data_IF_217951727512
#
_entry.id   IF_217951727512
#
_cell.length_a   1.000
_cell.length_b   1.000
_cell.length_c   1.000
_cell.angle_alpha   90.00
_cell.angle_beta   90.00
_cell.angle_gamma   90.00
#
_symmetry.space_group_name_H-M   'P 1'
#
loop_
_entity.id
_entity.type
_entity.pdbx_description
1 polymer ?
#
# COMPACT_ATOMS: atom_id res chain seq x y z
N UNK A 1 22.87 -14.48 11.66
CA UNK A 1 22.25 -15.57 11.16
C UNK A 1 21.11 -14.23 10.16
N UNK A 2 21.20 -14.64 9.11
CA UNK A 2 21.56 -12.96 8.01
C UNK A 2 20.23 -12.02 8.11
N UNK A 3 20.38 -11.62 9.10
CA UNK A 3 19.31 -9.76 8.41
C UNK A 3 19.39 -10.03 6.69
N UNK A 4 17.72 -10.02 6.74
CA UNK A 4 17.49 -9.97 5.41
C UNK A 4 16.17 -8.59 5.40
N UNK A 5 17.04 -7.51 5.85
CA UNK A 5 16.43 -6.48 5.42
C UNK A 5 16.00 -6.06 3.29
N UNK A 6 14.89 -6.22 3.08
CA UNK A 6 15.10 -6.15 1.97
C UNK A 6 15.68 -5.23 1.42
N UNK A 7 16.77 -5.25 0.91
CA UNK A 7 17.93 -4.18 -0.35
C UNK A 7 16.63 -3.35 -0.92
N UNK A 8 16.72 -2.18 -0.14
CA UNK A 8 15.92 -1.04 -0.80
C UNK A 8 16.51 -1.09 -1.82
N UNK A 9 15.72 -1.30 -2.97
CA UNK A 9 16.45 -1.67 -4.57
C UNK A 9 15.93 0.39 -5.13
N UNK A 10 17.17 1.10 -4.81
CA UNK A 10 17.26 2.23 -5.42
C UNK A 10 16.33 2.59 -6.78
N UNK A 11 15.15 3.14 -7.58
CA UNK A 11 14.83 3.62 -8.53
C UNK A 11 16.06 3.58 -9.42
N UNK A 12 16.36 2.85 -10.62
CA UNK A 12 17.16 2.64 -11.66
C UNK A 12 16.73 4.49 -11.98
N UNK A 13 18.23 4.94 -12.96
CA UNK A 13 18.29 5.74 -13.84
C UNK A 13 16.98 5.69 -15.41
N UNK A 14 16.90 4.21 -15.53
CA UNK A 14 15.98 3.82 -16.68
C UNK A 14 14.56 3.95 -16.01
N UNK A 15 14.37 3.61 -14.78
CA UNK A 15 12.86 4.14 -14.92
C UNK A 15 12.65 5.02 -14.38
N UNK A 16 13.52 5.89 -14.29
CA UNK A 16 13.56 7.40 -13.82
C UNK A 16 13.23 7.99 -15.23
N UNK A 17 13.84 7.83 -16.21
CA UNK A 17 13.75 8.21 -17.48
C UNK A 17 12.16 7.63 -18.53
N UNK A 18 11.90 6.19 -18.10
CA UNK A 18 10.71 6.13 -18.34
C UNK A 18 9.57 6.47 -18.06
N UNK A 19 9.66 6.61 -16.55
CA UNK A 19 8.35 7.34 -15.94
C UNK A 19 8.10 9.05 -16.75
N UNK A 20 9.39 9.38 -16.80
CA UNK A 20 9.86 11.03 -17.65
C UNK A 20 8.86 10.69 -18.58
N UNK A 21 9.29 9.74 -19.91
CA UNK A 21 8.83 10.21 -20.90
C UNK A 21 7.75 9.99 -21.26
N UNK A 22 7.05 8.65 -20.27
CA UNK A 22 5.27 8.42 -20.24
C UNK A 22 4.69 10.08 -19.82
N UNK A 23 5.13 10.82 -18.84
CA UNK A 23 4.69 11.78 -18.16
C UNK A 23 4.92 12.81 -19.62
N UNK A 24 6.05 13.15 -19.88
CA UNK A 24 6.28 14.07 -21.34
C UNK A 24 5.15 13.35 -22.75
N UNK A 25 4.74 12.64 -23.05
CA UNK A 25 3.89 11.86 -23.84
C UNK A 25 2.91 12.36 -23.57
N UNK A 26 1.96 12.47 -22.28
CA UNK A 26 0.78 12.43 -22.10
C UNK A 26 0.84 14.25 -21.88
N UNK A 27 1.77 15.10 -21.86
CA UNK A 27 1.27 16.81 -21.01
C UNK A 27 1.50 16.75 -22.61
N UNK A 28 1.83 16.22 -23.78
CA UNK A 28 1.82 16.40 -25.33
C UNK A 28 0.88 16.55 -25.79
N UNK A 29 0.08 15.62 -25.15
CA UNK A 29 -1.47 15.09 -25.71
C UNK A 29 -1.30 14.05 -26.78
N UNK A 30 0.26 13.38 -26.63
CA UNK A 30 0.47 11.94 -27.77
C UNK A 30 -0.79 10.79 -27.80
N UNK A 31 -1.46 10.57 -28.79
CA UNK A 31 -2.33 9.45 -28.79
C UNK A 31 -2.00 8.55 -27.79
N UNK A 32 -2.88 8.14 -27.25
CA UNK A 32 -3.13 6.88 -26.57
C UNK A 32 -1.63 6.73 -25.26
N UNK A 33 -1.32 8.05 -24.78
CA UNK A 33 -0.28 8.15 -24.10
C UNK A 33 -1.27 8.01 -22.63
N UNK A 34 -1.99 8.65 -22.45
CA UNK A 34 -2.67 8.66 -20.99
C UNK A 34 -3.18 7.60 -20.64
N UNK A 35 -4.03 6.37 -21.85
CA UNK A 35 -4.06 5.11 -21.83
C UNK A 35 -2.88 4.33 -21.14
N UNK A 36 -1.95 4.86 -21.72
CA UNK A 36 -0.83 3.45 -21.33
C UNK A 36 -0.45 3.31 -20.22
N UNK A 37 -0.49 4.80 -19.76
CA UNK A 37 -0.56 5.24 -18.26
C UNK A 37 -1.23 5.16 -16.90
N UNK A 38 -2.92 4.83 -17.82
CA UNK A 38 -3.82 3.99 -17.07
C UNK A 38 -3.73 2.45 -16.89
N UNK A 39 -3.37 1.90 -17.87
CA UNK A 39 -3.20 0.51 -18.38
C UNK A 39 -2.03 0.09 -16.90
N UNK A 40 -0.98 0.99 -17.21
CA UNK A 40 0.22 0.23 -16.66
C UNK A 40 -0.31 0.68 -14.31
N UNK A 41 -0.72 1.32 -14.54
CA UNK A 41 -1.24 2.24 -13.06
C UNK A 41 -2.34 1.46 -12.30
N UNK A 42 -3.18 1.02 -13.39
CA UNK A 42 -4.81 0.94 -13.21
C UNK A 42 -4.40 0.21 -11.90
N UNK A 43 -4.20 -1.27 -12.03
CA UNK A 43 -3.89 -2.31 -10.88
C UNK A 43 -3.41 -1.55 -9.64
N UNK A 44 -2.68 -1.11 -9.27
CA UNK A 44 -1.99 -0.01 -8.19
C UNK A 44 -2.86 0.34 -7.80
N UNK A 45 -3.81 1.73 -8.50
CA UNK A 45 -4.89 2.68 -8.20
C UNK A 45 -6.14 1.59 -7.37
N UNK A 46 -6.61 0.87 -7.99
CA UNK A 46 -7.36 -0.17 -7.80
C UNK A 46 -6.87 -1.12 -6.17
N UNK A 47 -5.90 -1.30 -5.97
CA UNK A 47 -5.38 -2.11 -5.09
C UNK A 47 -5.43 -1.19 -3.84
N UNK A 48 -4.92 -0.36 -4.21
CA UNK A 48 -4.98 0.70 -2.43
C UNK A 48 -6.59 1.27 -2.46
N UNK A 49 -7.21 2.05 -3.52
CA UNK A 49 -8.60 2.28 -3.10
C UNK A 49 -9.43 1.11 -2.37
N UNK A 50 -9.19 -0.13 -3.34
CA UNK A 50 -9.70 -1.44 -3.05
C UNK A 50 -9.90 -1.50 -1.18
N UNK A 51 -8.43 -1.83 -0.78
CA UNK A 51 -7.73 -2.21 0.38
C UNK A 51 -8.52 -0.68 1.97
N UNK A 52 -8.56 0.18 1.07
CA UNK A 52 -9.21 0.90 1.90
C UNK A 52 -10.81 1.27 2.44
N UNK A 53 -11.66 1.43 0.93
CA UNK A 53 -13.04 1.26 1.40
C UNK A 53 -13.92 0.05 0.87
N UNK A 54 -13.38 -1.07 0.60
CA UNK A 54 -14.04 -2.04 0.88
C UNK A 54 -15.56 -2.27 0.22
N UNK A 55 -16.15 -1.58 -0.89
CA UNK A 55 -16.96 -1.75 -1.33
C UNK A 55 -16.66 -1.11 -2.55
N UNK A 56 -16.89 -2.58 -3.71
CA UNK A 56 -17.11 -2.31 -5.01
C UNK A 56 -17.04 -1.39 -5.85
N UNK A 57 -18.54 -0.54 -5.85
CA UNK A 57 -19.04 0.54 -6.49
C UNK A 57 -18.03 2.33 -5.86
N UNK A 58 -18.28 1.71 -4.84
CA UNK A 58 -17.26 3.22 -4.34
C UNK A 58 -15.98 3.31 -4.47
N UNK A 59 -15.21 1.91 -4.55
CA UNK A 59 -13.91 1.78 -5.66
C UNK A 59 -13.74 2.12 -6.62
N UNK A 60 -14.54 2.39 -7.65
CA UNK A 60 -14.58 1.73 -9.16
C UNK A 60 -14.49 3.29 -9.38
N UNK A 61 -15.67 4.05 -8.52
CA UNK A 61 -15.66 5.73 -8.55
C UNK A 61 -14.81 6.37 -8.20
N UNK A 62 -14.12 5.75 -7.22
CA UNK A 62 -13.01 6.52 -6.82
C UNK A 62 -11.49 6.35 -7.48
N UNK A 63 -11.68 5.36 -7.85
CA UNK A 63 -10.61 4.85 -8.72
C UNK A 63 -10.82 5.85 -10.50
N UNK A 64 -11.71 6.27 -10.87
CA UNK A 64 -12.17 7.24 -11.95
C UNK A 64 -11.68 8.60 -11.61
N UNK A 65 -12.38 8.96 -10.10
CA UNK A 65 -12.05 9.98 -9.30
C UNK A 65 -10.28 10.45 -9.21
N UNK A 66 -9.45 9.43 -8.57
CA UNK A 66 -8.40 9.30 -9.00
C UNK A 66 -7.38 9.80 -10.22
N UNK A 67 -7.75 8.79 -11.12
CA UNK A 67 -7.42 8.85 -12.53
C UNK A 67 -7.74 10.58 -13.26
N UNK A 68 -8.72 11.25 -13.04
CA UNK A 68 -8.85 12.18 -13.57
C UNK A 68 -8.03 13.22 -12.62
N UNK A 69 -7.91 13.11 -11.38
CA UNK A 69 -6.83 13.96 -10.61
C UNK A 69 -5.75 13.75 -11.51
N UNK A 70 -5.07 12.51 -11.41
CA UNK A 70 -4.13 11.87 -12.12
C UNK A 70 -3.90 12.98 -13.34
N UNK A 71 -4.60 12.82 -14.16
CA UNK A 71 -4.66 13.58 -15.39
C UNK A 71 -4.29 15.06 -15.32
N UNK A 72 -5.37 15.76 -14.57
CA UNK A 72 -5.47 17.03 -13.85
C UNK A 72 -4.09 17.46 -13.86
N UNK A 73 -3.40 16.67 -12.84
CA UNK A 73 -2.18 17.33 -11.79
C UNK A 73 -1.12 16.65 -12.66
N UNK A 74 -1.00 16.24 -13.42
CA UNK A 74 0.33 15.33 -14.15
C UNK A 74 1.63 16.12 -14.65
N UNK A 75 1.24 17.31 -14.61
CA UNK A 75 1.84 18.72 -15.29
C UNK A 75 2.72 18.75 -13.65
N UNK A 76 2.42 18.51 -12.45
CA UNK A 76 3.09 19.13 -11.54
C UNK A 76 4.36 17.54 -10.88
N UNK A 77 3.60 16.63 -11.79
CA UNK A 77 5.31 16.04 -11.32
C UNK A 77 6.34 16.19 -11.76
N UNK A 78 7.73 16.15 -10.75
CA UNK A 78 9.09 16.67 -10.32
C UNK A 78 9.99 15.39 -10.81
N UNK A 79 9.59 14.40 -10.69
CA UNK A 79 10.43 12.73 -10.53
C UNK A 79 11.42 12.99 -9.18
N UNK A 80 11.09 13.64 -8.48
CA UNK A 80 11.51 13.01 -7.08
C UNK A 80 11.11 12.04 -6.36
N UNK A 81 10.14 11.36 -6.87
CA UNK A 81 9.98 9.89 -6.30
C UNK A 81 9.49 8.93 -7.57
N UNK A 82 9.25 7.40 -7.85
CA UNK A 82 8.69 6.61 -8.37
C UNK A 82 7.18 7.10 -8.93
N UNK A 83 6.86 7.38 -10.56
CA UNK A 83 6.09 7.79 -10.89
C UNK A 83 4.39 6.90 -10.03
N UNK A 84 4.68 5.66 -9.78
CA UNK A 84 4.02 4.77 -9.08
C UNK A 84 3.50 5.14 -7.69
N UNK A 85 4.91 5.75 -7.19
CA UNK A 85 4.45 6.16 -5.84
C UNK A 85 3.70 7.27 -5.92
N UNK A 86 3.52 8.20 -6.68
CA UNK A 86 2.90 9.64 -7.21
C UNK A 86 1.82 9.35 -7.30
N UNK A 87 1.50 8.23 -8.04
CA UNK A 87 -0.20 8.13 -8.49
C UNK A 87 -0.70 7.29 -6.99
N UNK A 88 0.06 6.31 -6.32
CA UNK A 88 -0.23 5.91 -5.06
C UNK A 88 -1.26 7.05 -4.40
N UNK A 89 -0.18 7.81 -4.32
CA UNK A 89 -0.31 8.94 -3.44
C UNK A 89 -1.81 10.06 -3.64
N UNK A 90 -1.79 10.08 -5.08
CA UNK A 90 -3.27 10.24 -5.31
C UNK A 90 -4.63 9.62 -5.09
N UNK A 91 -4.24 8.19 -5.36
CA UNK A 91 -5.39 7.15 -5.09
C UNK A 91 -5.45 7.12 -3.77
N UNK A 92 -4.60 6.89 -2.84
CA UNK A 92 -4.46 6.67 -0.86
C UNK A 92 -5.79 8.17 -0.99
N UNK A 93 -4.79 9.06 -1.36
CA UNK A 93 -5.45 10.55 -0.90
C UNK A 93 -7.14 10.85 -1.10
N UNK A 94 -7.66 10.07 -2.52
CA UNK A 94 -9.04 9.93 -2.79
C UNK A 94 -9.58 9.40 -1.86
N UNK A 95 -8.87 7.75 -1.55
CA UNK A 95 -10.01 7.04 -0.54
C UNK A 95 -9.75 7.63 0.95
N UNK A 96 -8.89 8.08 1.29
CA UNK A 96 -8.44 8.96 2.69
C UNK A 96 -9.97 9.61 2.78
N UNK A 97 -10.04 10.57 1.93
CA UNK A 97 -11.26 11.89 1.98
C UNK A 97 -12.20 10.94 1.74
N UNK A 98 -12.26 9.72 1.13
CA UNK A 98 -13.44 9.36 1.00
C UNK A 98 -13.84 8.93 2.52
N UNK A 99 -12.95 8.31 3.16
CA UNK A 99 -13.21 7.36 4.84
C UNK A 99 -13.32 8.69 5.73
N UNK A 100 -12.81 9.78 5.61
CA UNK A 100 -12.75 10.68 6.03
C UNK A 100 -14.34 11.64 6.26
N UNK A 101 -15.06 11.73 4.80
CA UNK A 101 -16.15 11.82 4.74
C UNK A 101 -17.69 10.91 5.76
N UNK A 102 -16.99 9.59 5.41
CA UNK A 102 -17.74 8.64 6.08
C UNK A 102 -17.94 8.42 7.75
N UNK A 103 -16.73 9.13 7.75
CA UNK A 103 -16.49 8.74 9.57
C UNK A 103 -16.31 7.62 9.81
N UNK A 104 -15.29 7.28 9.08
CA UNK A 104 -14.35 5.77 9.23
C UNK A 104 -12.74 6.35 9.54
N UNK A 105 -12.72 5.37 10.81
CA UNK A 105 -11.35 5.91 11.45
C UNK A 105 -10.39 4.86 10.15
N UNK A 106 -8.96 5.33 10.10
CA UNK A 106 -8.16 4.76 9.31
C UNK A 106 -6.98 3.94 10.10
N UNK A 107 -6.96 4.34 11.45
CA UNK A 107 -6.33 3.11 12.09
C UNK A 107 -7.03 2.95 13.33
N UNK A 108 -6.50 2.18 14.21
CA UNK A 108 -7.03 2.44 15.68
C UNK A 108 -6.75 3.42 16.44
N UNK A 109 -7.55 3.88 17.12
CA UNK A 109 -7.05 4.49 18.31
C UNK A 109 -5.70 4.52 18.63
N UNK A 110 -4.78 5.40 18.87
CA UNK A 110 -3.51 5.03 19.97
C UNK A 110 -4.21 4.27 21.31
N UNK A 111 -3.65 3.04 21.12
CA UNK A 111 -3.72 2.58 22.83
C UNK A 111 -2.54 3.63 24.01
N UNK A 112 -3.29 3.81 24.92
CA UNK A 112 -2.80 4.81 25.27
C UNK A 112 -1.43 4.74 26.16
N UNK A 113 -0.65 3.50 25.76
CA UNK A 113 0.46 2.93 26.34
C UNK A 113 1.35 2.47 25.03
N UNK A 114 2.48 2.76 25.25
CA UNK A 114 3.83 2.51 24.12
C UNK A 114 3.85 3.68 23.00
N UNK A 115 4.90 4.41 23.81
CA UNK A 115 5.49 5.45 23.26
C UNK A 115 6.79 4.93 22.27
N UNK A 116 7.06 5.14 20.88
CA UNK A 116 7.87 5.35 20.20
C UNK A 116 9.13 4.39 20.68
N UNK A 117 9.08 3.49 21.20
CA UNK A 117 10.43 2.74 21.56
C UNK A 117 10.21 1.29 21.82
N UNK A 118 10.13 0.78 19.70
CA UNK A 118 10.32 -0.47 20.33
C UNK A 118 10.50 -1.09 17.69
N UNK A 119 11.86 -0.19 17.66
CA UNK A 119 11.93 0.33 16.24
C UNK A 119 13.05 -1.08 15.84
N UNK A 120 13.71 -1.64 16.94
CA UNK A 120 14.99 -2.77 16.63
C UNK A 120 14.59 -4.09 16.55
N UNK A 121 13.59 -4.44 16.54
CA UNK A 121 13.56 -5.88 15.61
C UNK A 121 12.06 -5.77 14.64
N UNK A 122 12.53 -5.69 13.39
CA UNK A 122 12.05 -6.47 12.14
C UNK A 122 12.49 -7.75 12.27
N UNK A 123 12.04 -8.53 13.30
CA UNK A 123 12.65 -10.02 13.49
C UNK A 123 12.24 -10.91 14.13
N UNK A 124 11.25 -10.92 13.64
CA UNK A 124 9.90 -12.56 13.99
C UNK A 124 9.35 -12.74 13.20
N UNK A 125 10.05 -13.54 11.70
CA UNK A 125 9.26 -13.33 10.83
C UNK A 125 8.21 -14.68 11.01
N UNK A 126 6.72 -14.00 11.08
CA UNK A 126 5.86 -15.12 10.57
C UNK A 126 6.34 -15.21 9.12
N UNK A 127 6.17 -16.12 9.07
CA UNK A 127 6.08 -16.45 7.34
C UNK A 127 5.29 -16.62 7.00
N UNK A 128 4.82 -15.42 6.78
CA UNK A 128 3.36 -15.18 6.21
C UNK A 128 3.13 -16.06 4.97
N UNK A 129 4.42 -16.56 4.02
CA UNK A 129 4.69 -17.19 3.44
C UNK A 129 3.78 -18.23 3.14
N UNK A 130 4.30 -19.16 4.20
CA UNK A 130 4.34 -20.47 4.64
C UNK A 130 2.90 -20.73 4.94
N UNK A 131 1.97 -19.50 5.37
CA UNK A 131 0.67 -19.59 5.50
C UNK A 131 -0.08 -19.93 4.55
N UNK A 132 0.67 -19.63 3.71
CA UNK A 132 -0.03 -19.50 1.80
C UNK A 132 0.04 -20.46 1.72
N UNK A 133 0.32 -21.92 1.79
CA UNK A 133 0.38 -22.94 1.16
C UNK A 133 -0.83 -24.13 1.37
N UNK A 134 -1.93 -23.88 2.21
CA UNK A 134 -3.44 -24.78 2.23
C UNK A 134 -4.46 -23.49 2.13
N UNK A 135 -5.05 -24.04 0.88
CA UNK A 135 -6.24 -23.39 0.10
C UNK A 135 -7.69 -23.32 1.78
N UNK A 136 -7.50 -23.58 2.65
CA UNK A 136 -8.31 -23.32 3.95
C UNK A 136 -7.58 -22.05 4.91
N UNK A 137 -6.21 -22.47 5.10
CA UNK A 137 -5.43 -21.15 5.56
C UNK A 137 -5.18 -19.96 4.89
N UNK A 138 -5.09 -19.93 3.50
CA UNK A 138 -5.71 -18.73 2.77
C UNK A 138 -6.70 -17.84 3.49
N UNK A 139 -7.85 -19.04 3.01
CA UNK A 139 -9.19 -18.40 3.40
C UNK A 139 -9.07 -17.56 4.90
N UNK A 140 -8.72 -18.25 5.61
CA UNK A 140 -8.47 -17.92 6.97
C UNK A 140 -7.71 -16.26 6.99
N UNK A 141 -6.53 -16.46 6.14
CA UNK A 141 -5.48 -15.20 6.18
C UNK A 141 -6.20 -14.21 5.81
N UNK A 142 -6.93 -14.33 4.84
CA UNK A 142 -7.87 -13.27 3.94
C UNK A 142 -8.50 -12.74 4.27
N UNK A 143 -9.42 -13.50 5.62
CA UNK A 143 -10.55 -13.06 6.26
C UNK A 143 -10.13 -12.08 7.29
N UNK A 144 -8.76 -12.46 7.84
CA UNK A 144 -8.13 -11.94 8.83
C UNK A 144 -7.83 -10.52 8.49
N UNK A 145 -7.18 -10.12 7.70
CA UNK A 145 -6.57 -9.48 6.81
C UNK A 145 -7.79 -7.92 6.10
N UNK A 146 -9.02 -8.72 6.35
CA UNK A 146 -10.27 -8.23 6.24
C UNK A 146 -10.72 -7.22 7.34
N UNK A 147 -10.05 -8.02 8.49
CA UNK A 147 -10.13 -7.34 9.85
C UNK A 147 -9.59 -5.97 10.30
N UNK A 148 -8.52 -5.70 9.65
CA UNK A 148 -7.70 -4.61 10.37
C UNK A 148 -8.34 -3.15 9.60
N UNK A 149 -7.86 -2.18 10.27
CA UNK A 149 -7.99 -1.25 9.63
C UNK A 149 -7.59 -0.54 8.71
N UNK A 150 -8.68 0.45 7.93
CA UNK A 150 -8.14 0.40 6.33
C UNK A 150 -6.82 0.72 5.78
N UNK A 151 -5.89 1.36 6.78
CA UNK A 151 -4.29 2.00 6.92
C UNK A 151 -3.97 1.23 7.04
N UNK A 152 -3.76 -0.08 8.13
CA UNK A 152 -2.94 -1.46 8.20
C UNK A 152 -2.69 -2.28 7.31
N UNK A 153 -4.57 -2.32 7.06
CA UNK A 153 -4.60 -3.54 5.45
C UNK A 153 -3.40 -3.29 4.34
N UNK A 154 -3.84 -2.09 3.87
CA UNK A 154 -3.33 -1.04 2.85
C UNK A 154 -2.03 -1.18 2.96
N UNK A 155 -0.92 -0.99 4.22
CA UNK A 155 0.28 -1.18 4.27
C UNK A 155 0.72 -2.41 4.52
N UNK A 156 -0.18 -2.87 5.02
CA UNK A 156 0.55 -4.52 4.58
C UNK A 156 0.01 -5.04 3.26
N UNK A 157 -0.73 -5.02 2.89
CA UNK A 157 -0.90 -5.59 1.52
C UNK A 157 0.08 -5.26 0.44
N UNK A 158 0.37 -3.64 0.59
CA UNK A 158 1.37 -2.88 -0.42
C UNK A 158 2.79 -3.51 0.14
N UNK A 159 3.02 -3.61 1.44
CA UNK A 159 4.36 -4.84 1.37
C UNK A 159 4.77 -5.98 1.32
N UNK A 160 4.00 -6.51 1.94
CA UNK A 160 3.73 -7.93 1.62
C UNK A 160 3.28 -8.92 0.03
N UNK A 161 2.41 -7.82 -0.43
CA UNK A 161 2.04 -8.62 -1.48
C UNK A 161 2.50 -7.89 -2.88
N UNK A 162 2.46 -6.72 -2.80
CA UNK A 162 2.88 -5.01 -3.83
C UNK A 162 4.53 -5.66 -3.61
N UNK A 163 4.95 -5.89 -2.92
CA UNK A 163 6.15 -5.59 -2.48
C UNK A 163 6.96 -4.32 -3.09
N UNK A 164 5.66 -3.41 -2.52
CA UNK A 164 6.60 -1.71 -2.63
C UNK A 164 7.38 -1.82 -1.64
N UNK A 165 8.58 -1.10 -1.92
CA UNK A 165 9.86 -0.46 -0.54
C UNK A 165 9.05 0.45 -0.05
N UNK A 166 8.88 0.18 1.58
CA UNK A 166 9.03 1.23 2.95
C UNK A 166 8.98 2.76 2.06
N UNK A 167 10.36 3.26 1.82
CA UNK A 167 10.40 4.71 1.13
C UNK A 167 9.06 4.72 0.36
N UNK A 168 8.76 4.41 -0.60
CA UNK A 168 7.59 4.58 -1.66
C UNK A 168 6.22 4.34 -0.72
N UNK A 169 6.16 3.74 -0.08
CA UNK A 169 4.93 3.81 0.58
C UNK A 169 4.69 4.73 1.46
N UNK A 170 5.73 5.35 2.14
CA UNK A 170 5.88 6.61 2.72
C UNK A 170 5.35 7.54 1.95
N UNK A 171 6.37 7.88 0.73
CA UNK A 171 6.01 8.61 -0.59
C UNK A 171 4.12 8.90 -0.78
N UNK A 172 3.25 7.82 -0.74
CA UNK A 172 2.45 7.10 -1.39
C UNK A 172 1.45 8.06 0.00
N UNK A 173 1.93 7.82 0.96
CA UNK A 173 1.03 7.89 2.70
C UNK A 173 1.06 8.62 2.84
N UNK A 174 2.24 9.31 2.68
CA UNK A 174 2.68 10.44 3.79
C UNK A 174 3.28 10.36 4.79
N UNK A 175 3.21 9.26 5.03
CA UNK A 175 3.51 8.60 6.79
C UNK A 175 5.49 8.48 6.67
N UNK A 176 5.63 8.85 7.76
CA UNK A 176 6.91 8.66 8.19
C UNK A 176 7.42 6.81 7.79
N UNK A 177 8.62 6.90 7.75
CA UNK A 177 8.79 4.99 7.56
C UNK A 177 8.36 4.17 8.83
N UNK A 178 9.43 4.97 9.76
CA UNK A 178 9.12 3.90 11.69
C UNK A 178 7.76 4.13 11.83
N UNK A 179 6.73 5.02 11.40
CA UNK A 179 5.10 4.94 11.31
C UNK A 179 4.20 3.63 11.02
N UNK A 180 4.94 3.33 9.64
CA UNK A 180 4.72 2.55 8.59
C UNK A 180 5.16 1.68 9.38
N UNK A 181 6.58 1.26 9.46
CA UNK A 181 7.24 -0.25 10.52
C UNK A 181 6.54 -0.88 11.41
N UNK A 182 5.82 0.15 12.37
CA UNK A 182 5.25 0.16 13.72
C UNK A 182 3.00 -0.69 12.67
N UNK A 183 2.75 0.05 12.15
CA UNK A 183 1.50 -0.29 11.68
C UNK A 183 1.94 -1.87 10.88
N UNK A 184 2.59 -2.24 10.53
CA UNK A 184 3.05 -3.81 9.99
C UNK A 184 3.55 -4.64 11.13
N UNK A 185 4.26 -3.99 11.79
CA UNK A 185 4.79 -4.93 13.23
C UNK A 185 2.81 -5.52 13.68
N UNK A 186 2.54 -3.87 13.96
CA UNK A 186 0.67 -4.45 15.01
C UNK A 186 -0.05 -5.23 14.07
N UNK A 187 0.09 -4.92 12.60
CA UNK A 187 -0.62 -6.04 11.86
C UNK A 187 -0.51 -7.54 12.13
N UNK A 188 0.93 -7.34 12.03
CA UNK A 188 1.19 -8.82 12.21
C UNK A 188 0.67 -9.56 13.53
N UNK A 189 0.97 -8.70 14.57
CA UNK A 189 0.34 -9.52 15.81
C UNK A 189 -1.11 -9.62 15.93
N UNK A 190 -1.59 -8.75 15.19
CA UNK A 190 -2.78 -8.85 15.27
C UNK A 190 -3.62 -10.31 14.39
N UNK A 191 -2.97 -9.82 13.10
CA UNK A 191 -2.86 -11.33 12.56
C UNK A 191 -2.74 -12.58 12.95
N UNK A 192 -1.60 -13.05 13.51
CA UNK A 192 -1.03 -13.91 14.46
C UNK A 192 -2.11 -14.20 15.74
N UNK A 193 -2.40 -13.41 16.64
CA UNK A 193 -3.52 -13.87 17.35
C UNK A 193 -4.97 -14.12 16.82
N UNK A 194 -5.26 -13.33 15.34
CA UNK A 194 -6.22 -14.29 15.17
C UNK A 194 -6.51 -16.00 13.74
N UNK A 195 -5.13 -16.07 13.73
CA UNK A 195 -4.80 -16.93 13.08
C UNK A 195 -4.19 -18.32 14.00
N UNK A 196 -3.50 -18.21 15.29
CA UNK A 196 -2.90 -19.21 15.68
C UNK A 196 -3.82 -20.02 16.39
N UNK A 197 -5.06 -19.44 16.94
CA UNK A 197 -6.57 -20.74 17.02
C UNK A 197 -6.95 -21.45 15.72
N UNK A 198 -6.55 -21.03 14.76
CA UNK A 198 -7.49 -21.65 13.87
C UNK A 198 -6.46 -22.10 12.93
N UNK A 199 -4.80 -22.40 12.82
CA UNK A 199 -4.40 -23.16 11.38
C UNK A 199 -3.22 -23.73 12.42
N UNK A 200 -3.16 -23.38 14.41
CA UNK A 200 -2.45 -24.74 15.13
C UNK A 200 -1.05 -24.29 14.61
N UNK A 201 -0.44 -22.75 14.21
CA UNK A 201 0.87 -22.86 13.96
C UNK A 201 1.46 -22.84 15.01
N UNK A 202 2.44 -23.64 15.20
CA UNK A 202 3.61 -23.75 16.03
C UNK A 202 5.16 -22.73 16.36
N UNK A 203 5.00 -22.53 17.28
CA UNK A 203 5.52 -21.18 17.80
C UNK A 203 7.29 -21.05 17.52
#
# INVERSE_FOLDING_TARGET
MTDSARPIVPRTTADAEADLALVQAVLAGAPGAFERLLRQYQGLCWHIVDRMVRHPEDTRELCQEAFLRVHRYLHQYRSESPLKAWIGQVAYSVAKRHLERRRIPLAEAPDGGDGMALAESVGQDFDLEAAWAEDEALGHLHAAIETLPPLQRTLLTLYHLDEVPIGEIAAMTGLAEGTIKSHLFRSRRQLRAVLEPRIGVVA
#
